data_IF_081645559257
#
_entry.id   IF_081645559257
#
_cell.length_a   1.000
_cell.length_b   1.000
_cell.length_c   1.000
_cell.angle_alpha   90.00
_cell.angle_beta   90.00
_cell.angle_gamma   90.00
#
_symmetry.space_group_name_H-M   'P 1'
#
loop_
_entity.id
_entity.type
_entity.pdbx_description
1 polymer ?
#
# COMPACT_ATOMS: atom_id res chain seq x y z
N UNK A 1 16.22 2.52 -16.13
CA UNK A 1 16.64 1.69 -15.05
C UNK A 1 17.89 2.47 -14.30
N UNK A 2 17.11 2.70 -12.98
CA UNK A 2 18.57 3.29 -11.98
C UNK A 2 19.68 1.93 -11.82
N UNK A 3 20.84 2.53 -12.00
CA UNK A 3 22.22 1.49 -11.73
C UNK A 3 21.60 1.19 -10.49
N UNK A 4 22.46 0.00 -10.20
CA UNK A 4 22.48 -0.48 -9.04
C UNK A 4 23.35 -0.22 -7.95
N UNK A 5 23.82 1.17 -8.11
CA UNK A 5 24.62 2.16 -7.34
C UNK A 5 23.85 3.33 -6.97
N UNK A 6 23.12 3.91 -7.57
CA UNK A 6 22.05 4.88 -7.36
C UNK A 6 20.81 4.21 -6.36
N UNK A 7 20.29 2.86 -6.71
CA UNK A 7 19.39 2.30 -5.74
C UNK A 7 20.12 2.58 -4.54
N UNK A 8 21.22 1.59 -4.42
CA UNK A 8 21.91 1.48 -3.06
C UNK A 8 22.33 2.88 -1.98
N UNK A 9 22.32 4.21 -3.11
CA UNK A 9 22.55 5.50 -2.30
C UNK A 9 20.68 6.04 -1.97
N UNK A 10 20.20 5.48 -2.77
CA UNK A 10 18.41 5.82 -2.52
C UNK A 10 18.04 5.38 -1.39
N UNK A 11 18.78 3.75 -1.08
CA UNK A 11 18.46 3.21 0.03
C UNK A 11 18.86 4.00 1.43
N UNK A 12 19.98 3.71 1.22
CA UNK A 12 20.82 4.14 2.26
C UNK A 12 20.25 5.23 2.79
N UNK A 13 20.54 6.56 1.84
CA UNK A 13 19.50 7.99 2.46
C UNK A 13 17.99 7.65 3.46
N UNK A 14 17.35 6.62 2.33
CA UNK A 14 15.94 6.38 3.33
C UNK A 14 15.80 5.35 4.51
N UNK A 15 16.97 4.45 4.59
CA UNK A 15 17.49 3.97 5.79
C UNK A 15 17.38 5.09 7.10
N UNK A 16 18.38 5.98 6.65
CA UNK A 16 19.05 6.56 8.06
C UNK A 16 17.71 8.15 8.18
N UNK A 17 17.04 8.35 7.53
CA UNK A 17 15.89 8.97 7.72
C UNK A 17 14.73 8.21 8.70
N UNK A 18 14.66 7.14 8.09
CA UNK A 18 13.99 6.01 8.82
C UNK A 18 14.29 5.95 10.26
N UNK A 19 15.74 5.37 10.66
CA UNK A 19 16.50 5.42 11.51
C UNK A 19 16.22 6.99 12.57
N UNK A 20 16.53 8.21 12.22
CA UNK A 20 16.01 9.50 12.51
C UNK A 20 14.66 9.63 13.63
N UNK A 21 13.75 8.71 12.88
CA UNK A 21 12.69 8.72 13.71
C UNK A 21 12.22 7.75 14.69
N UNK A 22 12.80 6.87 14.14
CA UNK A 22 12.65 6.42 15.37
C UNK A 22 13.54 5.95 16.97
N UNK A 23 14.16 7.23 17.15
CA UNK A 23 14.65 7.99 18.24
C UNK A 23 15.60 7.25 19.16
N UNK A 24 16.20 6.33 18.37
CA UNK A 24 17.53 5.51 18.97
C UNK A 24 19.04 5.52 18.90
N UNK A 25 19.77 5.77 19.66
CA UNK A 25 21.46 6.23 19.35
C UNK A 25 22.14 5.16 18.46
N UNK A 26 22.94 5.41 17.18
CA UNK A 26 23.18 4.55 16.88
C UNK A 26 24.95 5.13 15.63
N UNK A 27 26.30 4.71 16.34
CA UNK A 27 27.31 5.14 16.11
C UNK A 27 28.46 4.42 15.36
N UNK A 28 28.44 5.05 14.30
CA UNK A 28 29.62 4.44 13.04
C UNK A 28 30.63 5.43 12.52
N UNK A 29 32.01 5.12 12.43
CA UNK A 29 32.82 6.25 12.00
C UNK A 29 33.66 5.74 10.34
N UNK A 30 33.94 6.70 9.45
CA UNK A 30 35.36 7.23 8.63
C UNK A 30 34.86 7.95 7.18
N UNK A 31 35.83 9.57 7.46
CA UNK A 31 35.68 9.89 6.36
C UNK A 31 36.49 9.01 4.84
N UNK A 32 37.23 9.69 3.92
CA UNK A 32 37.36 10.92 3.30
C UNK A 32 36.55 10.87 1.75
N UNK A 33 35.84 12.00 1.32
CA UNK A 33 36.19 13.23 1.63
C UNK A 33 34.36 14.15 0.96
N UNK A 34 33.88 14.91 1.95
CA UNK A 34 32.62 15.64 2.01
C UNK A 34 31.01 15.34 1.18
N UNK A 35 30.22 15.65 2.16
CA UNK A 35 29.11 16.22 2.46
C UNK A 35 28.65 16.95 3.61
N UNK A 36 28.07 17.62 3.65
CA UNK A 36 27.77 18.80 4.91
C UNK A 36 26.19 18.31 5.05
N UNK A 37 25.59 18.00 6.33
CA UNK A 37 24.31 18.35 6.98
C UNK A 37 24.30 19.14 7.69
N UNK A 38 23.66 20.47 7.87
CA UNK A 38 23.05 21.25 8.93
C UNK A 38 21.86 20.85 9.78
N UNK A 39 22.30 20.21 10.82
CA UNK A 39 21.54 20.07 11.96
C UNK A 39 20.10 20.08 11.47
N UNK A 40 19.21 18.70 12.47
CA UNK A 40 19.81 18.21 13.90
C UNK A 40 19.77 16.69 14.34
N UNK A 41 20.81 16.45 15.22
CA UNK A 41 21.27 14.90 15.75
C UNK A 41 21.93 14.09 14.61
N UNK A 42 23.40 14.13 15.29
CA UNK A 42 23.99 13.29 14.17
C UNK A 42 23.88 11.71 14.28
N UNK A 43 23.90 11.48 12.73
CA UNK A 43 23.43 10.12 11.73
C UNK A 43 24.49 9.61 11.23
N UNK A 44 25.35 8.38 11.92
CA UNK A 44 26.73 8.07 10.97
C UNK A 44 26.11 6.86 10.20
N UNK A 45 26.72 6.31 8.92
CA UNK A 45 26.39 5.57 8.10
C UNK A 45 27.41 4.70 8.11
N UNK A 46 26.87 2.98 8.53
CA UNK A 46 27.26 1.79 7.88
C UNK A 46 27.70 1.56 6.68
N UNK A 47 29.28 0.78 6.09
CA UNK A 47 29.68 0.55 5.02
C UNK A 47 29.51 -0.95 5.44
N UNK A 48 28.32 -1.82 4.82
CA UNK A 48 28.85 -3.07 4.59
C UNK A 48 29.43 -3.46 3.29
N UNK A 49 30.82 -3.89 3.59
CA UNK A 49 31.39 -3.88 2.36
C UNK A 49 30.86 -4.98 1.27
N UNK A 50 30.33 -6.04 1.82
CA UNK A 50 29.85 -7.15 0.76
C UNK A 50 28.44 -6.35 0.00
N UNK A 51 27.39 -5.54 0.32
CA UNK A 51 26.58 -4.70 0.11
C UNK A 51 26.59 -3.85 -1.30
N UNK A 52 28.25 -3.37 -0.82
CA UNK A 52 28.93 -2.11 -1.41
C UNK A 52 29.76 -2.96 -2.56
N UNK A 53 29.89 -4.08 -2.59
CA UNK A 53 30.80 -4.45 -3.52
C UNK A 53 29.63 -5.17 -4.62
N UNK A 54 28.54 -6.49 -4.10
CA UNK A 54 27.56 -6.62 -4.75
C UNK A 54 27.38 -5.44 -5.82
N UNK A 55 26.71 -4.53 -5.55
CA UNK A 55 26.30 -2.92 -5.90
C UNK A 55 27.45 -2.10 -6.99
N UNK A 56 28.67 -2.50 -7.02
CA UNK A 56 29.73 -1.39 -7.55
C UNK A 56 30.01 -0.55 -7.67
N UNK A 57 30.14 0.15 -6.28
CA UNK A 57 29.56 1.64 -6.12
C UNK A 57 31.45 2.06 -5.95
N UNK A 58 31.92 3.04 -6.83
CA UNK A 58 32.99 3.94 -5.88
C UNK A 58 32.70 5.41 -6.65
N UNK A 59 32.65 6.22 -5.13
CA UNK A 59 31.27 7.64 -5.25
C UNK A 59 30.97 8.34 -6.37
N UNK A 60 29.75 8.90 -5.73
CA UNK A 60 28.85 10.34 -6.28
C UNK A 60 27.88 10.47 -5.74
N UNK A 61 27.53 11.65 -5.58
CA UNK A 61 26.15 12.13 -4.80
C UNK A 61 25.13 11.74 -5.56
N UNK A 62 23.73 11.77 -4.82
CA UNK A 62 22.54 11.32 -4.96
C UNK A 62 21.80 12.78 -4.50
N UNK A 63 20.31 12.43 -4.81
CA UNK A 63 19.23 13.20 -3.92
C UNK A 63 17.81 12.39 -3.86
N UNK A 64 17.94 11.98 -2.51
CA UNK A 64 16.62 11.49 -2.24
C UNK A 64 15.30 11.85 -2.52
N UNK A 65 14.07 11.55 -2.88
CA UNK A 65 12.68 12.86 -2.41
C UNK A 65 12.13 11.22 -1.65
N UNK A 66 11.51 11.86 -0.31
CA UNK A 66 10.22 11.16 0.17
C UNK A 66 9.26 11.68 0.02
N UNK A 67 8.39 10.78 -0.64
CA UNK A 67 6.87 10.65 -0.87
C UNK A 67 6.57 11.47 0.25
N UNK A 68 6.18 13.44 -0.68
CA UNK A 68 5.39 13.62 0.66
C UNK A 68 3.96 14.12 0.00
N UNK A 69 2.94 13.18 1.20
CA UNK A 69 1.26 13.90 0.87
C UNK A 69 1.23 14.75 1.78
N UNK A 70 0.39 15.87 1.58
CA UNK A 70 0.01 17.52 1.79
C UNK A 70 -1.19 16.61 2.66
N UNK A 71 -1.09 16.78 4.02
CA UNK A 71 -2.14 16.50 5.12
C UNK A 71 -3.26 17.19 4.91
N UNK A 72 -4.14 16.94 4.44
CA UNK A 72 -5.82 17.16 4.43
C UNK A 72 -6.09 17.72 5.98
N UNK A 73 -6.99 18.66 6.29
CA UNK A 73 -7.81 18.71 7.53
C UNK A 73 -8.80 18.22 7.33
N UNK A 74 -9.40 17.55 8.53
CA UNK A 74 -10.61 16.80 8.85
C UNK A 74 -11.62 17.72 9.11
N UNK A 75 -12.66 18.04 8.73
CA UNK A 75 -13.70 19.00 9.58
C UNK A 75 -14.44 17.49 9.94
N UNK A 76 -14.66 17.91 11.12
CA UNK A 76 -15.93 16.87 11.98
C UNK A 76 -16.54 17.91 12.15
N UNK A 77 -17.94 17.07 12.84
CA UNK A 77 -19.05 17.62 13.17
C UNK A 77 -18.92 18.62 14.51
N UNK A 78 -17.53 18.17 15.09
CA UNK A 78 -17.32 18.70 16.70
C UNK A 78 -16.01 19.32 16.89
N UNK A 79 -15.36 18.99 15.53
CA UNK A 79 -14.23 19.60 16.28
C UNK A 79 -13.17 19.93 14.61
N UNK A 80 -11.98 20.62 13.98
CA UNK A 80 -11.71 20.37 13.30
C UNK A 80 -10.27 19.68 13.68
N UNK A 81 -9.65 18.57 13.45
CA UNK A 81 -8.79 17.91 13.36
C UNK A 81 -7.90 18.00 12.15
N UNK A 82 -6.29 18.13 12.38
CA UNK A 82 -5.40 17.91 11.01
C UNK A 82 -5.09 16.10 11.34
N UNK A 83 -5.30 15.59 10.06
CA UNK A 83 -4.84 14.35 10.15
C UNK A 83 -3.54 13.67 10.97
N UNK A 84 -2.87 14.82 10.67
CA UNK A 84 -1.45 14.58 11.55
C UNK A 84 -1.76 14.67 13.22
N UNK A 85 -2.56 15.01 13.64
CA UNK A 85 -3.10 15.23 14.98
C UNK A 85 -4.02 13.69 15.11
N UNK A 86 -4.59 13.10 14.30
CA UNK A 86 -5.24 11.91 14.48
C UNK A 86 -3.68 10.90 14.17
N UNK A 87 -2.67 11.17 13.44
CA UNK A 87 -1.63 10.01 13.11
C UNK A 87 -0.68 10.35 14.24
N UNK A 88 -0.42 11.12 14.92
CA UNK A 88 0.35 11.17 15.81
C UNK A 88 0.20 10.72 17.66
N UNK A 89 -1.33 11.33 18.16
CA UNK A 89 -1.91 10.73 19.14
C UNK A 89 -1.96 9.27 18.73
N UNK A 90 -2.08 8.48 17.47
CA UNK A 90 -2.11 7.48 17.32
C UNK A 90 -1.07 6.34 17.66
N UNK A 91 0.34 6.94 16.96
CA UNK A 91 1.34 6.38 17.02
C UNK A 91 1.74 6.28 18.73
N UNK A 92 1.43 7.34 19.19
CA UNK A 92 1.70 7.15 20.72
C UNK A 92 1.17 6.18 21.91
N UNK A 93 -0.31 6.05 20.93
CA UNK A 93 -0.94 4.73 21.82
C UNK A 93 -0.54 3.15 21.09
N UNK A 94 -0.23 3.34 19.67
CA UNK A 94 0.60 2.04 19.63
C UNK A 94 1.57 1.76 20.16
N UNK A 95 2.73 2.33 20.47
CA UNK A 95 3.76 2.11 21.61
C UNK A 95 3.17 1.10 22.85
N UNK A 96 2.35 1.43 23.12
CA UNK A 96 1.48 -0.30 24.23
C UNK A 96 0.74 -0.97 23.72
N UNK A 97 1.06 -1.30 22.20
CA UNK A 97 0.16 -2.50 21.81
C UNK A 97 1.04 -3.88 20.90
N UNK A 98 1.98 -3.24 20.78
CA UNK A 98 3.21 -4.13 20.40
C UNK A 98 3.17 -4.56 19.10
N UNK A 99 2.34 -3.39 18.17
CA UNK A 99 2.49 -3.33 16.57
C UNK A 99 3.44 -2.62 16.04
N UNK A 100 3.62 -3.00 14.79
CA UNK A 100 4.29 -1.96 13.95
C UNK A 100 3.50 -1.63 12.92
N UNK A 101 2.57 -1.68 12.99
CA UNK A 101 1.97 -0.95 11.62
C UNK A 101 0.50 -0.48 12.13
N UNK A 102 0.11 0.87 12.25
CA UNK A 102 -0.74 1.33 12.37
C UNK A 102 -2.51 0.66 11.79
N UNK A 103 -3.29 0.17 12.73
CA UNK A 103 -4.79 -0.32 12.32
C UNK A 103 -5.44 0.84 11.79
N UNK A 104 -5.21 1.14 10.68
CA UNK A 104 -6.23 2.05 9.36
C UNK A 104 -5.87 1.70 8.10
N UNK A 105 -7.31 1.77 7.62
CA UNK A 105 -7.41 1.36 6.44
C UNK A 105 -7.25 2.14 5.29
N UNK A 106 -7.18 2.42 4.39
CA UNK A 106 -6.66 3.42 3.34
C UNK A 106 -7.55 2.24 1.84
N UNK A 107 -8.28 3.11 1.22
CA UNK A 107 -8.82 3.17 0.06
C UNK A 107 -8.54 4.24 -1.10
N UNK A 108 -8.25 4.64 -2.04
CA UNK A 108 -8.67 5.24 -3.37
C UNK A 108 -9.67 4.96 -4.02
N UNK A 109 -10.63 6.25 -4.48
CA UNK A 109 -11.41 6.32 -5.07
C UNK A 109 -11.24 7.76 -6.07
N UNK A 110 -10.73 7.55 -7.16
CA UNK A 110 -10.81 8.53 -8.11
C UNK A 110 -11.62 8.81 -9.36
N UNK A 111 -11.81 9.86 -9.36
CA UNK A 111 -13.15 10.08 -10.58
C UNK A 111 -14.55 10.09 -10.19
N UNK A 112 -15.49 9.84 -11.03
CA UNK A 112 -17.13 9.80 -10.96
C UNK A 112 -17.04 8.03 -10.92
N UNK A 113 -16.54 7.48 -10.34
CA UNK A 113 -16.76 5.84 -9.57
C UNK A 113 -18.09 5.99 -9.33
N UNK A 114 -19.02 4.90 -9.82
CA UNK A 114 -19.84 4.30 -9.26
C UNK A 114 -19.39 3.03 -8.45
N UNK A 115 -20.32 3.05 -7.16
CA UNK A 115 -19.79 2.24 -6.14
C UNK A 115 -20.31 1.23 -6.35
N UNK A 116 -19.89 0.00 -6.42
CA UNK A 116 -20.50 -1.10 -6.87
C UNK A 116 -20.48 -2.16 -5.66
N UNK A 117 -21.28 -3.06 -5.65
CA UNK A 117 -21.78 -4.22 -4.78
C UNK A 117 -20.00 -5.22 -3.97
N UNK A 118 -19.36 -4.97 -4.80
CA UNK A 118 -17.53 -5.66 -4.83
C UNK A 118 -17.31 -4.43 -4.00
N UNK A 119 -17.49 -3.38 -4.47
CA UNK A 119 -16.80 -2.47 -3.51
C UNK A 119 -17.29 -2.42 -2.30
N UNK A 120 -18.75 -2.48 -1.47
CA UNK A 120 -18.96 -2.85 -0.49
C UNK A 120 -19.12 -3.68 0.18
N UNK A 121 -18.40 -5.16 -0.35
CA UNK A 121 -17.89 -6.34 0.41
C UNK A 121 -16.70 -6.13 0.35
N UNK A 122 -15.74 -5.16 0.13
CA UNK A 122 -14.85 -5.03 0.13
C UNK A 122 -14.61 -4.24 1.78
N UNK A 123 -15.26 -2.60 1.57
CA UNK A 123 -15.13 -2.00 2.66
C UNK A 123 -15.92 -3.16 4.24
N UNK A 124 -16.57 -3.32 3.78
CA UNK A 124 -17.65 -4.49 4.57
C UNK A 124 -16.85 -5.54 5.79
N UNK A 125 -15.99 -6.20 4.62
CA UNK A 125 -14.85 -7.29 4.83
C UNK A 125 -13.95 -6.51 5.83
N UNK A 126 -13.11 -5.59 5.50
CA UNK A 126 -11.56 -4.57 5.87
C UNK A 126 -12.35 -4.80 7.86
N UNK A 127 -13.76 -4.00 7.71
CA UNK A 127 -14.30 -3.27 8.87
C UNK A 127 -14.47 -4.12 9.52
N UNK A 128 -15.01 -5.89 9.21
CA UNK A 128 -15.45 -6.85 10.07
C UNK A 128 -14.29 -7.75 10.64
N UNK A 129 -12.96 -7.76 9.57
CA UNK A 129 -12.24 -8.88 10.33
C UNK A 129 -10.60 -7.82 10.21
N UNK A 130 -10.46 -6.85 9.96
CA UNK A 130 -9.07 -6.27 10.31
C UNK A 130 -9.86 -5.70 11.35
N UNK A 131 -11.05 -4.89 11.36
CA UNK A 131 -11.65 -4.37 12.95
C UNK A 131 -10.47 -2.82 13.10
N UNK A 132 -10.46 -2.48 11.45
CA UNK A 132 -9.54 -0.78 11.70
C UNK A 132 -10.34 0.40 12.44
N UNK A 133 -9.24 0.89 13.04
CA UNK A 133 -9.62 2.26 13.71
C UNK A 133 -10.54 3.21 13.01
N UNK A 134 -10.22 3.67 11.52
CA UNK A 134 -10.37 4.79 11.14
C UNK A 134 -10.13 3.72 9.33
N UNK A 135 -10.96 4.20 8.82
CA UNK A 135 -11.19 3.91 7.27
C UNK A 135 -11.26 5.03 6.30
N UNK A 136 -9.70 5.48 5.77
CA UNK A 136 -10.06 6.37 4.97
C UNK A 136 -9.96 6.57 3.45
N UNK A 137 -11.41 7.15 2.79
CA UNK A 137 -11.17 6.81 1.26
C UNK A 137 -10.37 8.35 0.82
N UNK A 138 -9.56 7.62 -0.26
CA UNK A 138 -8.98 9.07 -0.68
C UNK A 138 -9.22 9.24 -1.92
N UNK A 139 -9.68 10.70 -2.31
CA UNK A 139 -10.44 10.91 -3.63
C UNK A 139 -10.03 12.36 -4.28
N UNK A 140 -10.39 12.58 -5.15
CA UNK A 140 -10.36 13.83 -5.81
C UNK A 140 -11.77 14.27 -5.71
N UNK A 141 -12.83 13.15 -5.76
CA UNK A 141 -14.10 13.65 -6.13
C UNK A 141 -15.29 14.38 -4.85
N UNK A 142 -16.02 15.49 -4.87
CA UNK A 142 -16.87 15.62 -3.96
C UNK A 142 -17.68 14.19 -3.85
N UNK A 143 -17.77 13.48 -2.61
CA UNK A 143 -18.42 12.58 -2.14
C UNK A 143 -20.41 12.78 -1.92
N UNK A 144 -20.24 14.00 -1.98
CA UNK A 144 -21.60 14.48 -2.06
C UNK A 144 -23.07 14.41 -3.36
N UNK A 145 -22.09 13.36 -4.37
CA UNK A 145 -23.30 13.23 -5.52
C UNK A 145 -23.83 11.14 -4.77
N UNK A 146 -24.98 11.12 -5.72
CA UNK A 146 -25.49 10.12 -5.29
C UNK A 146 -24.63 8.59 -5.76
N UNK A 147 -23.88 8.16 -4.97
CA UNK A 147 -23.01 6.84 -5.48
C UNK A 147 -23.49 5.63 -5.33
N UNK A 148 -24.81 5.78 -5.56
CA UNK A 148 -25.42 4.45 -5.53
C UNK A 148 -25.94 3.72 -4.54
N UNK A 149 -26.12 2.74 -4.19
CA UNK A 149 -27.65 1.93 -3.10
C UNK A 149 -26.06 1.40 -2.14
N UNK A 150 -25.41 0.90 -3.37
CA UNK A 150 -23.71 0.17 -2.41
C UNK A 150 -23.45 1.12 -1.18
N UNK A 151 -22.78 2.36 -1.67
CA UNK A 151 -22.64 3.19 -1.19
C UNK A 151 -23.20 3.78 0.33
N UNK A 152 -24.61 3.94 0.25
CA UNK A 152 -25.62 4.49 1.31
C UNK A 152 -25.58 3.06 2.09
N UNK A 153 -25.53 1.62 1.93
CA UNK A 153 -25.42 0.78 2.36
C UNK A 153 -24.10 0.62 3.54
N UNK A 154 -22.43 0.80 2.54
CA UNK A 154 -21.24 0.93 3.03
C UNK A 154 -21.27 1.81 4.14
N UNK A 155 -21.93 2.91 4.18
CA UNK A 155 -22.13 4.31 5.48
C UNK A 155 -22.74 3.86 6.42
N UNK A 156 -23.96 3.21 6.05
CA UNK A 156 -24.67 2.03 7.41
C UNK A 156 -24.33 1.08 7.89
N UNK A 157 -23.62 0.16 7.36
CA UNK A 157 -22.84 -1.27 7.37
C UNK A 157 -21.67 -0.82 8.12
N UNK A 158 -20.73 0.11 7.79
CA UNK A 158 -19.26 0.21 8.57
C UNK A 158 -19.11 1.63 9.48
N UNK A 159 -18.48 1.40 9.96
CA UNK A 159 -18.06 2.40 11.00
C UNK A 159 -16.50 2.87 10.74
N UNK A 160 -16.54 4.31 11.30
CA UNK A 160 -15.37 5.21 11.43
C UNK A 160 -14.67 5.16 9.96
N UNK A 161 -15.65 5.58 8.83
CA UNK A 161 -15.38 5.65 7.47
C UNK A 161 -15.40 7.32 7.72
N UNK A 162 -14.04 8.26 6.88
CA UNK A 162 -13.51 9.43 6.32
C UNK A 162 -13.24 9.30 5.72
N UNK A 163 -13.73 10.33 4.95
CA UNK A 163 -13.50 11.28 3.27
C UNK A 163 -12.34 11.81 3.36
N UNK A 164 -11.06 11.62 2.46
CA UNK A 164 -9.84 12.69 2.49
C UNK A 164 -9.70 13.06 1.34
N UNK A 165 -10.06 14.01 0.61
CA UNK A 165 -9.70 15.05 -0.63
C UNK A 165 -8.32 14.57 -0.74
N UNK A 166 -7.65 14.10 -1.86
CA UNK A 166 -6.61 14.00 -2.13
C UNK A 166 -6.85 14.41 -3.66
N UNK A 167 -5.47 14.61 -4.61
CA UNK A 167 -5.95 15.75 -5.68
C UNK A 167 -5.12 13.94 -6.33
N UNK A 168 -5.72 14.09 -7.43
CA UNK A 168 -4.83 13.19 -8.90
C UNK A 168 -3.25 13.30 -9.21
N UNK A 169 -2.77 11.92 -8.98
CA UNK A 169 -1.29 12.09 -9.47
C UNK A 169 -1.28 12.33 -10.48
N UNK A 170 -1.26 13.96 -11.32
CA UNK A 170 -1.40 14.23 -12.43
C UNK A 170 0.17 14.25 -13.04
N UNK A 171 1.57 14.21 -12.53
CA UNK A 171 2.74 14.42 -12.55
C UNK A 171 3.52 13.62 -11.81
N UNK A 172 4.38 12.81 -13.05
CA UNK A 172 5.14 11.83 -12.25
C UNK A 172 6.76 12.57 -12.70
N UNK A 173 7.63 13.33 -11.91
CA UNK A 173 8.38 14.10 -12.03
C UNK A 173 8.90 14.44 -13.38
N UNK A 174 8.06 15.44 -13.38
CA UNK A 174 7.71 16.35 -14.57
C UNK A 174 6.51 16.02 -15.60
N UNK A 175 6.20 14.38 -15.63
CA UNK A 175 5.88 13.91 -16.98
C UNK A 175 4.34 13.22 -16.20
N UNK A 176 3.54 13.78 -17.48
CA UNK A 176 2.03 13.79 -17.74
C UNK A 176 1.85 11.86 -16.87
N UNK A 177 1.09 11.92 -15.89
CA UNK A 177 0.48 10.54 -16.34
C UNK A 177 -1.15 10.27 -16.62
N UNK A 178 -1.47 9.98 -17.40
CA UNK A 178 -2.59 9.58 -18.23
C UNK A 178 -3.62 8.45 -17.52
N UNK A 179 -2.92 7.80 -16.72
CA UNK A 179 -3.87 6.16 -15.91
C UNK A 179 -3.98 6.54 -14.42
N UNK A 180 -5.48 6.45 -14.35
CA UNK A 180 -5.55 6.52 -13.29
C UNK A 180 -5.51 5.64 -12.13
N UNK A 181 -5.02 4.44 -12.98
CA UNK A 181 -4.29 3.22 -11.65
C UNK A 181 -2.88 3.81 -11.34
N UNK A 182 -2.14 3.98 -12.12
CA UNK A 182 -1.17 4.71 -12.32
C UNK A 182 -0.84 5.79 -11.27
N UNK A 183 -1.69 6.39 -11.53
CA UNK A 183 -1.76 7.75 -10.40
C UNK A 183 -2.33 7.10 -8.96
N UNK A 184 -3.16 5.78 -8.58
CA UNK A 184 -3.34 5.25 -7.56
C UNK A 184 -2.20 4.80 -7.14
N UNK A 185 -1.82 4.10 -7.97
CA UNK A 185 -0.47 3.49 -7.67
C UNK A 185 0.73 4.28 -6.86
N UNK A 186 1.38 5.47 -7.40
CA UNK A 186 1.56 6.94 -6.40
C UNK A 186 0.87 7.33 -5.02
N UNK A 187 0.09 7.62 -5.44
CA UNK A 187 -0.81 7.73 -4.08
C UNK A 187 -0.84 6.97 -3.25
N UNK A 188 -0.85 6.01 -3.40
CA UNK A 188 -1.07 4.91 -2.20
C UNK A 188 0.69 4.62 -0.95
N UNK A 189 1.49 4.52 -2.17
CA UNK A 189 3.14 4.67 -1.77
C UNK A 189 2.74 5.83 -1.05
N UNK A 190 2.51 6.82 -1.52
CA UNK A 190 2.68 8.18 -0.47
C UNK A 190 1.68 8.01 0.68
N UNK A 191 0.65 7.89 0.44
CA UNK A 191 0.10 7.74 1.95
C UNK A 191 0.91 6.84 3.09
N UNK A 192 1.35 5.46 2.65
CA UNK A 192 1.53 4.30 3.52
C UNK A 192 2.93 5.34 3.95
N UNK A 193 4.07 5.90 2.92
CA UNK A 193 5.35 5.61 3.84
C UNK A 193 4.76 7.04 4.76
N UNK A 194 3.82 8.07 4.52
CA UNK A 194 3.86 8.97 5.53
C UNK A 194 2.86 8.74 6.68
N UNK A 195 1.85 7.47 6.69
CA UNK A 195 1.02 7.49 8.11
C UNK A 195 1.30 5.81 7.76
N UNK A 196 2.05 5.60 7.36
CA UNK A 196 1.43 3.48 7.27
C UNK A 196 -0.18 2.98 7.21
N UNK A 197 0.27 1.91 7.81
CA UNK A 197 -1.55 1.59 7.97
C UNK A 197 -1.86 0.17 6.60
N UNK A 198 -2.93 -0.57 6.21
CA UNK A 198 -3.24 -0.85 5.28
C UNK A 198 -3.86 -0.44 4.16
N UNK A 199 -3.36 -0.42 3.31
CA UNK A 199 -3.93 -0.30 1.58
C UNK A 199 -4.61 -1.56 1.36
N UNK A 200 -5.69 -0.96 0.57
CA UNK A 200 -6.45 -2.16 0.09
C UNK A 200 -7.01 -1.53 -1.72
N UNK A 201 -6.83 -2.07 -2.63
CA UNK A 201 -7.85 -1.83 -3.93
C UNK A 201 -9.59 -2.44 -3.49
N UNK A 202 -10.13 -1.62 -4.04
CA UNK A 202 -11.82 -1.71 -3.93
C UNK A 202 -12.30 -3.06 -4.20
N UNK A 203 -11.33 -3.77 -4.64
CA UNK A 203 -12.07 -5.72 -5.39
C UNK A 203 -11.03 -6.13 -4.06
N UNK A 204 -10.54 -6.13 -3.63
CA UNK A 204 -10.06 -7.03 -2.68
C UNK A 204 -11.22 -7.30 -1.38
N UNK A 205 -11.17 -8.50 -0.85
CA UNK A 205 -12.17 -9.05 -0.04
C UNK A 205 -11.28 -9.58 1.14
N UNK A 206 -11.42 -9.39 2.23
CA UNK A 206 -10.81 -9.39 3.39
C UNK A 206 -11.48 -10.97 3.68
N UNK A 207 -10.53 -12.01 4.30
CA UNK A 207 -11.10 -12.88 4.81
C UNK A 207 -10.62 -13.37 6.63
N UNK A 208 -9.65 -12.70 6.94
CA UNK A 208 -9.06 -12.84 8.25
C UNK A 208 -8.31 -11.49 8.77
N UNK A 209 -8.02 -11.39 9.89
CA UNK A 209 -7.19 -10.16 10.29
C UNK A 209 -5.84 -10.41 9.94
N UNK A 210 -5.64 -9.23 9.87
CA UNK A 210 -3.79 -8.67 9.24
C UNK A 210 -3.45 -8.65 10.94
N UNK A 211 -3.85 -8.83 11.72
CA UNK A 211 -2.57 -8.17 13.38
C UNK A 211 -1.43 -9.80 13.09
N UNK A 212 -1.72 -10.29 12.43
CA UNK A 212 -0.38 -11.48 12.92
C UNK A 212 0.72 -10.70 11.66
N UNK A 213 0.38 -9.88 10.18
CA UNK A 213 1.20 -9.66 9.87
C UNK A 213 1.76 -8.00 10.62
N UNK A 214 0.47 -7.30 11.04
CA UNK A 214 0.97 -5.72 11.53
C UNK A 214 1.92 -6.11 12.63
N UNK A 215 1.55 -7.22 13.41
CA UNK A 215 3.06 -7.31 14.70
C UNK A 215 4.09 -7.64 14.16
N UNK A 216 4.65 -8.75 13.15
CA UNK A 216 5.51 -9.06 12.84
C UNK A 216 6.54 -8.64 11.88
N UNK A 217 5.80 -7.81 11.17
CA UNK A 217 6.78 -7.17 9.72
C UNK A 217 6.06 -5.66 9.54
N UNK A 218 7.30 -4.99 9.24
CA UNK A 218 7.42 -3.68 9.01
C UNK A 218 6.38 -3.20 7.58
N UNK A 219 6.69 -4.33 6.60
CA UNK A 219 6.02 -3.99 5.29
C UNK A 219 6.24 -5.35 4.67
N UNK A 220 4.75 -5.75 4.22
CA UNK A 220 3.98 -6.99 3.90
C UNK A 220 3.28 -6.66 2.68
N UNK A 221 3.71 -7.00 1.63
CA UNK A 221 3.60 -7.51 -0.01
C UNK A 221 2.81 -9.21 -0.57
N UNK A 222 2.35 -9.03 -1.02
CA UNK A 222 1.35 -10.44 -1.99
C UNK A 222 2.48 -10.95 -3.35
N UNK A 223 2.83 -12.11 -3.29
CA UNK A 223 2.86 -12.31 -4.58
C UNK A 223 1.81 -12.73 -5.46
N UNK A 224 1.43 -12.16 -6.81
CA UNK A 224 0.93 -13.10 -6.99
C UNK A 224 0.93 -13.63 -8.62
N UNK A 225 2.24 -13.19 -9.17
CA UNK A 225 3.47 -14.20 -9.86
C UNK A 225 4.72 -14.30 -9.37
N UNK A 226 5.81 -15.17 -10.05
CA UNK A 226 7.04 -14.96 -10.19
C UNK A 226 7.97 -13.76 -10.52
N UNK A 227 6.99 -12.98 -11.25
CA UNK A 227 7.39 -11.25 -11.55
C UNK A 227 7.22 -10.43 -11.00
N UNK A 228 6.28 -10.64 -10.16
CA UNK A 228 5.38 -9.58 -9.33
C UNK A 228 5.17 -9.41 -8.06
N UNK A 229 5.34 -8.01 -7.39
CA UNK A 229 4.49 -8.20 -6.15
C UNK A 229 3.64 -7.12 -6.26
N UNK A 230 2.11 -7.59 -6.06
CA UNK A 230 1.21 -6.88 -6.04
C UNK A 230 1.12 -5.63 -5.23
N UNK A 231 0.92 -4.47 -5.63
CA UNK A 231 0.51 -3.26 -5.12
C UNK A 231 -0.53 -3.09 -4.20
N UNK A 232 -1.90 -3.80 -4.62
CA UNK A 232 -3.20 -3.84 -4.17
C UNK A 232 -3.63 -3.83 -2.76
N UNK A 233 -2.74 -4.81 -2.15
CA UNK A 233 -2.88 -5.21 -0.88
C UNK A 233 -1.22 -4.83 -0.31
N UNK A 234 -1.53 -3.88 0.68
CA UNK A 234 -0.06 -3.14 1.09
C UNK A 234 -0.05 -3.31 2.99
N UNK A 235 0.60 -4.05 3.82
CA UNK A 235 0.58 -3.72 5.24
C UNK A 235 1.88 -3.05 5.28
N UNK A 236 1.70 -1.61 6.06
CA UNK A 236 3.27 -1.10 5.97
C UNK A 236 3.25 -0.18 7.48
N UNK A 237 4.33 -0.27 8.42
CA UNK A 237 4.27 0.21 9.09
C UNK A 237 4.76 2.01 8.34
N UNK A 238 5.10 3.27 8.72
CA UNK A 238 4.97 4.38 8.26
C UNK A 238 6.55 4.44 7.96
N UNK A 239 7.08 4.85 6.72
CA UNK A 239 8.50 5.19 6.47
C UNK A 239 9.34 4.26 6.51
N UNK A 240 8.76 3.35 5.38
CA UNK A 240 9.52 2.17 5.20
C UNK A 240 10.85 2.24 4.25
N UNK A 241 12.28 2.29 4.20
CA UNK A 241 13.01 2.63 3.61
C UNK A 241 12.53 1.53 1.79
N UNK A 242 12.14 0.94 2.03
CA UNK A 242 12.11 -0.25 0.45
C UNK A 242 10.65 0.54 -0.10
N UNK A 243 9.26 1.10 0.32
CA UNK A 243 9.08 1.92 -0.47
C UNK A 243 9.41 3.54 -0.59
N UNK A 244 10.36 3.63 -0.16
CA UNK A 244 11.11 5.27 -0.75
C UNK A 244 11.81 4.89 -1.80
N UNK A 245 12.70 3.84 -1.75
CA UNK A 245 13.59 2.81 -2.89
C UNK A 245 12.16 2.63 -4.20
N UNK A 246 11.38 2.39 -3.73
CA UNK A 246 10.36 2.54 -5.10
C UNK A 246 9.69 3.10 -5.63
N UNK A 247 9.08 4.29 -4.48
CA UNK A 247 8.78 5.72 -5.01
C UNK A 247 10.00 6.31 -5.91
N UNK A 248 11.06 6.43 -5.70
CA UNK A 248 12.29 6.62 -6.27
C UNK A 248 12.45 6.14 -7.62
N UNK A 249 11.91 5.39 -7.75
CA UNK A 249 12.13 4.30 -8.71
C UNK A 249 11.20 5.07 -9.78
N UNK A 250 10.17 5.55 -9.10
CA UNK A 250 9.15 6.59 -10.94
C UNK A 250 10.14 7.62 -11.41
N UNK A 251 11.11 8.24 -10.98
CA UNK A 251 12.32 9.24 -11.63
C UNK A 251 12.66 8.50 -13.12
N UNK A 252 12.41 7.69 -13.16
CA UNK A 252 12.67 6.71 -14.66
C UNK A 252 11.61 6.45 -15.68
N UNK A 253 10.41 6.89 -14.76
CA UNK A 253 8.86 6.50 -15.52
C UNK A 253 9.19 7.22 -16.85
N UNK A 254 8.28 6.55 -17.75
CA UNK A 254 8.23 7.37 -19.43
C UNK A 254 6.90 7.15 -19.77
N UNK A 255 5.86 7.76 -19.90
CA UNK A 255 4.98 7.49 -20.32
C UNK A 255 4.88 6.70 -21.69
N UNK A 256 5.82 7.11 -22.30
CA UNK A 256 6.27 6.23 -23.77
C UNK A 256 6.85 4.95 -24.25
N UNK A 257 7.41 4.30 -22.50
CA UNK A 257 7.83 3.04 -22.22
C UNK A 257 6.86 1.76 -22.27
N UNK A 258 7.19 0.71 -23.17
CA UNK A 258 5.80 0.09 -23.14
C UNK A 258 5.93 -0.55 -21.89
N UNK A 259 4.53 -0.80 -21.41
CA UNK A 259 4.32 -1.59 -19.97
C UNK A 259 4.72 -0.76 -18.97
N UNK A 260 5.17 -0.03 -18.91
CA UNK A 260 5.72 1.00 -18.00
C UNK A 260 4.82 0.93 -16.66
N UNK A 261 3.35 0.85 -16.67
CA UNK A 261 2.79 0.80 -15.66
C UNK A 261 3.12 -0.91 -14.55
N UNK A 262 2.94 -1.47 -15.44
CA UNK A 262 3.69 -2.92 -14.86
C UNK A 262 4.67 -2.95 -14.12
N UNK A 263 5.84 -2.27 -15.09
CA UNK A 263 7.31 -2.25 -14.46
C UNK A 263 7.57 -1.52 -13.68
N UNK A 264 6.83 0.05 -12.85
CA UNK A 264 6.85 0.23 -11.59
C UNK A 264 5.92 -0.06 -11.01
N UNK A 265 4.91 -0.39 -11.08
CA UNK A 265 3.84 -0.66 -10.04
C UNK A 265 4.24 -2.04 -9.41
N UNK A 266 4.96 -3.07 -10.25
CA UNK A 266 4.83 -4.92 -9.77
C UNK A 266 5.76 -5.02 -10.03
N UNK A 267 6.76 -4.65 -10.64
CA UNK A 267 7.89 -5.48 -11.09
C UNK A 267 8.81 -5.05 -10.45
N UNK A 268 8.67 -3.82 -10.57
CA UNK A 268 10.30 -2.68 -9.52
C UNK A 268 10.15 -2.88 -8.54
N UNK A 269 9.18 -3.20 -7.49
CA UNK A 269 9.02 -4.07 -5.92
C UNK A 269 9.34 -5.13 -5.84
N UNK A 270 9.28 -6.24 -7.01
CA UNK A 270 9.64 -7.60 -6.94
C UNK A 270 10.97 -8.18 -6.79
N UNK A 271 12.01 -6.53 -8.14
CA UNK A 271 13.12 -6.61 -8.50
C UNK A 271 13.92 -6.45 -6.99
N UNK A 272 13.51 -5.05 -6.40
CA UNK A 272 13.83 -4.04 -4.94
C UNK A 272 13.93 -5.55 -3.58
N UNK A 273 12.95 -6.44 -4.10
CA UNK A 273 12.58 -7.26 -2.78
C UNK A 273 13.93 -8.99 -2.87
N UNK A 274 14.57 -8.88 -4.21
CA UNK A 274 15.39 -9.46 -4.05
C UNK A 274 17.07 -8.85 -3.98
N UNK A 275 17.02 -7.49 -3.93
CA UNK A 275 18.28 -6.70 -3.74
C UNK A 275 18.25 -6.31 -1.86
N UNK A 276 16.75 -6.25 -1.45
CA UNK A 276 16.66 -6.24 -0.53
C UNK A 276 15.56 -6.62 1.07
N UNK A 277 16.19 -8.15 0.49
CA UNK A 277 15.05 -9.21 1.36
C UNK A 277 14.57 -9.39 2.47
N UNK A 278 15.40 -8.56 3.37
CA UNK A 278 15.05 -8.43 5.04
C UNK A 278 14.11 -7.34 5.44
N UNK A 279 14.04 -6.57 4.18
CA UNK A 279 13.34 -5.15 4.55
C UNK A 279 12.09 -5.24 3.74
N UNK A 280 11.61 -6.69 3.69
CA UNK A 280 10.10 -6.54 3.07
C UNK A 280 9.54 -8.17 3.56
N UNK A 281 8.70 -8.31 4.02
CA UNK A 281 7.80 -9.88 4.65
C UNK A 281 7.14 -10.20 2.85
N UNK A 282 7.00 -11.12 2.21
CA UNK A 282 6.27 -11.19 0.96
C UNK A 282 5.44 -12.95 1.21
N UNK A 283 4.21 -12.46 1.55
CA UNK A 283 3.24 -13.32 1.52
C UNK A 283 2.93 -13.90 -0.04
N UNK A 284 3.33 -15.06 -0.38
CA UNK A 284 3.99 -15.84 -1.29
C UNK A 284 2.21 -16.68 -1.85
N UNK A 285 1.16 -16.85 -0.74
CA UNK A 285 -0.23 -17.51 -1.28
C UNK A 285 -1.32 -16.92 -0.42
N UNK A 286 -0.95 -16.35 1.21
CA UNK A 286 -2.18 -15.95 1.80
C UNK A 286 -2.74 -14.87 1.21
N UNK A 287 -2.18 -14.10 0.20
CA UNK A 287 -2.51 -12.59 -0.09
C UNK A 287 -2.92 -12.91 -1.24
N UNK A 288 -3.29 -12.49 -2.26
CA UNK A 288 -4.48 -11.89 -3.98
C UNK A 288 -4.28 -13.45 -4.33
N UNK A 289 -4.24 -14.30 -3.68
CA UNK A 289 -4.48 -15.75 -4.40
C UNK A 289 -5.88 -16.18 -4.63
N UNK A 290 -6.50 -16.76 -5.47
CA UNK A 290 -6.39 -17.18 -6.52
C UNK A 290 -5.44 -16.29 -7.56
N UNK A 291 -4.72 -16.05 -8.38
CA UNK A 291 -3.89 -15.26 -8.70
C UNK A 291 -4.40 -14.62 -10.00
N UNK A 292 -4.41 -13.79 -10.82
CA UNK A 292 -4.56 -13.38 -12.31
C UNK A 292 -3.43 -13.65 -13.19
N UNK A 293 -2.55 -14.29 -12.75
CA UNK A 293 -1.56 -15.42 -13.28
C UNK A 293 -1.63 -17.07 -13.29
N UNK A 294 -0.54 -17.78 -14.02
CA UNK A 294 -0.02 -19.05 -13.83
C UNK A 294 -1.88 -19.95 -13.94
N UNK A 295 -2.79 -19.16 -14.79
CA UNK A 295 -3.85 -20.01 -15.13
C UNK A 295 -5.22 -20.39 -13.40
N UNK A 296 -4.53 -19.59 -12.88
CA UNK A 296 -5.32 -19.64 -11.24
C UNK A 296 -6.70 -19.04 -11.16
N UNK A 297 -6.86 -17.82 -12.49
CA UNK A 297 -8.27 -17.44 -12.18
C UNK A 297 -9.57 -18.36 -12.86
N UNK A 298 -9.59 -18.72 -13.05
CA UNK A 298 -11.08 -20.27 -12.65
C UNK A 298 -11.02 -20.93 -11.19
N UNK A 299 -9.76 -20.72 -10.59
CA UNK A 299 -10.10 -20.53 -9.03
C UNK A 299 -10.81 -19.80 -8.79
N UNK A 300 -10.76 -18.93 -8.93
CA UNK A 300 -11.93 -18.22 -8.35
C UNK A 300 -13.09 -17.86 -9.24
N UNK A 301 -13.15 -18.01 -10.11
CA UNK A 301 -14.30 -17.77 -11.08
C UNK A 301 -15.37 -18.70 -11.26
N UNK A 302 -14.34 -19.67 -11.63
CA UNK A 302 -14.99 -21.38 -12.43
C UNK A 302 -15.20 -22.54 -11.40
N UNK A 303 -14.48 -22.80 -10.40
CA UNK A 303 -14.11 -23.97 -9.31
C UNK A 303 -14.00 -23.38 -8.14
N UNK A 304 -13.69 -24.21 -7.04
CA UNK A 304 -13.51 -24.49 -5.69
C UNK A 304 -12.21 -24.16 -5.48
N UNK A 305 -11.58 -23.01 -4.26
CA UNK A 305 -10.36 -22.98 -4.05
C UNK A 305 -10.31 -22.89 -2.31
N UNK A 306 -9.64 -23.75 -1.48
CA UNK A 306 -9.47 -23.50 -0.28
C UNK A 306 -8.57 -22.19 0.24
N UNK A 307 -9.65 -21.05 0.35
CA UNK A 307 -9.30 -19.77 1.09
C UNK A 307 -8.91 -20.07 2.42
N UNK A 308 -9.24 -21.18 3.09
CA UNK A 308 -8.95 -21.44 4.86
C UNK A 308 -7.88 -20.35 5.19
N UNK A 309 -6.92 -20.60 4.52
CA UNK A 309 -5.91 -19.89 5.01
C UNK A 309 -5.38 -18.57 4.52
N UNK A 310 -6.08 -18.18 3.82
CA UNK A 310 -6.04 -16.62 3.06
C UNK A 310 -6.41 -15.55 3.97
N UNK A 311 -5.68 -14.61 4.22
CA UNK A 311 -6.03 -12.92 4.73
C UNK A 311 -6.69 -12.52 3.74
N UNK A 312 -6.69 -12.72 2.54
CA UNK A 312 -7.77 -11.54 1.55
C UNK A 312 -7.38 -11.95 0.31
N UNK A 313 -8.61 -11.87 -0.60
CA UNK A 313 -8.04 -12.34 -1.90
C UNK A 313 -8.41 -11.19 -3.11
N UNK A 314 -7.81 -11.01 -4.03
CA UNK A 314 -8.07 -9.41 -4.88
C UNK A 314 -8.73 -10.65 -5.84
N UNK A 315 -9.99 -9.88 -6.09
CA UNK A 315 -10.83 -10.74 -6.95
C UNK A 315 -10.35 -10.18 -8.52
N UNK A 316 -9.64 -9.47 -8.89
CA UNK A 316 -9.32 -8.85 -9.97
C UNK A 316 -10.60 -8.17 -11.14
N UNK A 317 -11.16 -7.77 -10.43
CA UNK A 317 -12.53 -7.12 -11.49
C UNK A 317 -12.63 -7.14 -12.87
N UNK A 318 -11.34 -6.48 -13.43
CA UNK A 318 -11.19 -6.46 -14.48
C UNK A 318 -11.25 -7.63 -16.12
N UNK A 319 -11.02 -8.31 -15.51
CA UNK A 319 -10.81 -9.74 -16.23
C UNK A 319 -12.20 -10.46 -16.29
N UNK A 320 -12.74 -10.87 -15.86
CA UNK A 320 -14.11 -11.01 -15.66
C UNK A 320 -15.29 -10.48 -14.98
N UNK A 321 -16.98 -10.85 -15.08
CA UNK A 321 -17.59 -9.76 -14.97
C UNK A 321 -17.58 -10.96 -13.55
N UNK A 322 -18.32 -9.60 -12.41
CA UNK A 322 -18.54 -9.93 -11.04
C UNK A 322 -20.09 -9.56 -10.57
N UNK A 323 -20.63 -10.49 -9.37
CA UNK A 323 -21.83 -9.70 -9.22
C UNK A 323 -22.16 -8.03 -8.68
N UNK A 324 -23.29 -8.39 -8.94
CA UNK A 324 -23.68 -6.64 -8.63
C UNK A 324 -24.73 -6.97 -8.06
N UNK A 325 -25.21 -7.68 -6.95
CA UNK A 325 -25.84 -7.87 -5.95
C UNK A 325 -26.03 -9.09 -5.09
N UNK A 326 -26.57 -9.05 -4.02
CA UNK A 326 -27.14 -10.46 -3.28
C UNK A 326 -28.04 -11.56 -3.90
N UNK A 327 -29.00 -11.06 -4.94
CA UNK A 327 -29.37 -12.19 -5.47
C UNK A 327 -28.63 -13.19 -6.80
N UNK A 328 -27.62 -12.63 -6.69
CA UNK A 328 -26.31 -13.34 -7.83
C UNK A 328 -25.31 -14.10 -7.21
N UNK A 329 -25.24 -13.59 -6.10
CA UNK A 329 -24.62 -14.64 -5.05
C UNK A 329 -24.93 -15.43 -4.22
N UNK A 330 -26.82 -15.94 -4.52
CA UNK A 330 -27.33 -16.53 -3.29
C UNK A 330 -26.68 -18.18 -4.25
N UNK A 331 -26.92 -18.34 -5.70
CA UNK A 331 -26.79 -19.10 -6.17
C UNK A 331 -25.34 -19.76 -7.18
N UNK A 332 -24.78 -18.59 -6.68
CA UNK A 332 -23.31 -18.85 -7.82
C UNK A 332 -22.26 -19.88 -6.88
N UNK A 333 -21.91 -20.87 -8.11
CA UNK A 333 -21.29 -22.36 -7.49
C UNK A 333 -19.97 -22.12 -7.57
N UNK A 334 -18.99 -20.92 -6.61
CA UNK A 334 -17.56 -21.07 -7.08
C UNK A 334 -16.84 -20.52 -6.16
N UNK A 335 -15.54 -20.35 -5.61
CA UNK A 335 -15.42 -19.57 -4.98
C UNK A 335 -15.36 -18.06 -4.76
N UNK A 336 -15.63 -17.64 -5.50
CA UNK A 336 -16.19 -15.84 -5.80
C UNK A 336 -17.22 -16.07 -4.96
N UNK A 337 -18.72 -16.73 -5.69
CA UNK A 337 -19.86 -16.62 -4.58
C UNK A 337 -19.96 -16.82 -2.78
N UNK A 338 -18.42 -18.26 -3.12
CA UNK A 338 -18.65 -18.61 -1.39
C UNK A 338 -18.21 -17.04 -0.81
N UNK A 339 -17.13 -16.38 -1.03
CA UNK A 339 -16.59 -15.71 -0.10
C UNK A 339 -17.12 -14.26 -0.42
N UNK A 340 -18.28 -13.81 -1.22
CA UNK A 340 -18.72 -12.53 -1.34
C UNK A 340 -20.21 -13.35 -0.38
N UNK A 341 -20.88 -14.57 -0.24
CA UNK A 341 -21.46 -14.64 0.67
C UNK A 341 -21.11 -14.70 2.29
N UNK A 342 -19.97 -15.46 2.12
CA UNK A 342 -19.24 -15.20 3.53
C UNK A 342 -19.43 -13.73 3.85
N UNK A 343 -18.89 -12.84 3.24
CA UNK A 343 -18.82 -11.92 4.17
C UNK A 343 -19.63 -10.99 4.15
N UNK A 344 -20.77 -11.53 3.06
CA UNK A 344 -22.23 -10.52 3.10
C UNK A 344 -22.80 -11.17 3.98
N UNK A 345 -23.05 -11.88 4.71
CA UNK A 345 -23.68 -12.39 5.88
C UNK A 345 -22.68 -12.35 7.20
N UNK A 346 -21.47 -12.05 7.10
CA UNK A 346 -20.98 -10.85 8.47
C UNK A 346 -21.83 -10.35 9.29
N UNK A 347 -21.86 -10.84 10.12
CA UNK A 347 -22.61 -9.54 11.39
C UNK A 347 -22.00 -8.91 12.22
#
# INVERSE_FOLDING_TARGET
>A
MLSRKKLFLIYTEAYLHYAKKKKGSYSYKCNESSYEFERNKNVTIFKDRELWRKCGINGTSFSVEYPRFNIPIIHTKCSTVNALLISRKYIERQDKENFLVPNVVHYILFGNVKFKFLDYLSFKSSDKLIKPRYIFVHGDYNISQDHGVWWTRMLEDVANVYYMPSPKIEYIQGKKVSRLDLMADVLRLQILQENGGIYLDTDVIVLKSFDPLRRSYPLTLGRPSSISLANGIMIAAPHQPFMCVWYNGYRDYDPQMKGAWGYFSVRTANKLSKIFPDHIHIEERSLLHPSWANGELPLLFQKHYDWSKNYAIHVWRRLKPVPEGPKQIEKLNCTLGEIMRYVYFLT
#
